data_IF_490971198588
#
_entry.id   IF_490971198588
#
_cell.length_a   1.000
_cell.length_b   1.000
_cell.length_c   1.000
_cell.angle_alpha   90.00
_cell.angle_beta   90.00
_cell.angle_gamma   90.00
#
_symmetry.space_group_name_H-M   'P 1'
#
loop_
_entity.id
_entity.type
_entity.pdbx_description
1 polymer ?
#
# COMPACT_ATOMS: atom_id res chain seq x y z
N UNK A 1 -2.81 -14.76 10.10
CA UNK A 1 -3.03 -13.15 9.50
C UNK A 1 -3.07 -13.05 8.34
N UNK A 2 -4.68 -11.83 7.59
CA UNK A 2 -4.81 -11.65 6.74
C UNK A 2 -4.46 -9.88 6.13
N UNK A 3 -3.74 -9.76 5.34
CA UNK A 3 -3.13 -8.32 5.11
C UNK A 3 -3.79 -7.59 3.06
N UNK A 4 -4.06 -6.77 3.25
CA UNK A 4 -4.56 -6.60 1.84
C UNK A 4 -3.39 -5.43 1.27
N UNK A 5 -2.80 -5.66 0.18
CA UNK A 5 -2.11 -4.83 -0.60
C UNK A 5 -3.13 -4.13 -1.82
N UNK A 6 -3.44 -2.94 -1.28
CA UNK A 6 -3.89 -1.92 -2.71
C UNK A 6 -3.09 -1.40 -3.03
N UNK A 7 -3.12 -1.42 -4.43
CA UNK A 7 -2.42 -0.26 -5.23
C UNK A 7 -3.26 0.41 -6.27
N UNK A 8 -3.45 1.50 -6.07
CA UNK A 8 -3.90 2.90 -6.62
C UNK A 8 -3.27 3.07 -8.62
N UNK A 9 -3.70 4.06 -8.62
CA UNK A 9 -3.73 4.43 -10.44
C UNK A 9 -2.15 4.28 -11.06
N UNK A 10 -1.94 4.19 -12.30
CA UNK A 10 -0.66 3.50 -12.71
C UNK A 10 0.65 2.64 -12.46
N UNK A 11 -0.28 2.07 -10.85
CA UNK A 11 1.07 0.78 -10.29
C UNK A 11 0.68 -0.57 -11.24
N UNK A 12 -0.40 -0.56 -12.28
CA UNK A 12 -0.40 -1.36 -13.22
C UNK A 12 0.82 -1.52 -14.40
N UNK A 13 0.96 -0.15 -14.52
CA UNK A 13 2.15 0.01 -15.51
C UNK A 13 3.36 0.29 -15.00
N UNK A 14 3.98 -0.19 -13.91
CA UNK A 14 5.13 -0.20 -13.21
C UNK A 14 5.87 -1.36 -14.20
N UNK A 15 7.69 -0.77 -15.06
CA UNK A 15 8.20 -1.52 -15.39
C UNK A 15 8.05 -0.95 -17.26
N UNK A 16 6.82 -0.49 -17.30
CA UNK A 16 6.80 0.60 -18.47
C UNK A 16 6.75 2.18 -18.70
N UNK A 17 6.33 2.35 -17.32
CA UNK A 17 6.24 4.04 -16.93
C UNK A 17 7.56 4.51 -16.17
N UNK A 18 7.88 5.37 -16.78
CA UNK A 18 9.36 6.49 -16.65
C UNK A 18 10.02 5.30 -15.15
N UNK A 19 10.62 3.95 -16.00
CA UNK A 19 11.44 3.24 -15.65
C UNK A 19 12.57 4.33 -14.38
N UNK A 20 13.31 5.70 -15.00
CA UNK A 20 14.10 6.20 -13.83
C UNK A 20 13.20 6.27 -12.65
N UNK A 21 12.24 6.34 -12.19
CA UNK A 21 11.88 6.95 -11.10
C UNK A 21 10.91 5.42 -10.64
N UNK A 22 10.78 4.58 -11.09
CA UNK A 22 9.72 3.49 -10.32
C UNK A 22 10.37 2.39 -10.66
N UNK A 23 12.08 2.12 -11.25
CA UNK A 23 12.59 1.18 -11.89
C UNK A 23 11.93 0.07 -12.83
N UNK A 24 12.69 -1.11 -13.07
CA UNK A 24 12.02 -1.50 -14.17
C UNK A 24 11.54 -3.15 -14.08
N UNK A 25 11.48 -3.06 -12.34
CA UNK A 25 10.46 -4.03 -11.89
C UNK A 25 8.56 -4.02 -12.37
N UNK A 26 8.23 -5.32 -12.79
CA UNK A 26 6.61 -4.79 -13.16
C UNK A 26 5.60 -5.22 -12.21
N UNK A 27 4.92 -4.76 -12.45
CA UNK A 27 3.81 -4.94 -11.20
C UNK A 27 3.57 -6.76 -11.05
N UNK A 28 3.27 -7.56 -12.02
CA UNK A 28 3.86 -8.76 -11.66
C UNK A 28 4.92 -9.65 -10.86
N UNK A 29 5.90 -9.00 -11.06
CA UNK A 29 7.13 -9.15 -10.54
C UNK A 29 6.92 -8.85 -8.86
N UNK A 30 6.60 -7.44 -8.29
CA UNK A 30 5.99 -7.11 -7.40
C UNK A 30 5.19 -8.05 -6.31
N UNK A 31 3.99 -8.24 -7.45
CA UNK A 31 3.19 -9.41 -6.50
C UNK A 31 4.11 -10.98 -6.06
N UNK A 32 4.51 -11.12 -7.23
CA UNK A 32 5.90 -12.42 -6.51
C UNK A 32 6.95 -11.95 -5.59
N UNK A 33 7.78 -10.73 -5.69
CA UNK A 33 8.55 -10.34 -4.56
C UNK A 33 7.92 -10.39 -3.11
N UNK A 34 6.51 -9.80 -3.21
CA UNK A 34 5.93 -9.76 -1.76
C UNK A 34 5.53 -11.32 -1.50
N UNK A 35 4.66 -11.81 -2.12
CA UNK A 35 4.71 -13.39 -2.10
C UNK A 35 5.64 -13.91 -1.14
N UNK A 36 6.54 -14.42 -2.49
CA UNK A 36 7.77 -15.40 -1.76
C UNK A 36 8.73 -14.33 -0.50
N UNK A 37 8.67 -13.31 -0.59
CA UNK A 37 8.87 -12.65 0.82
C UNK A 37 8.48 -13.08 2.31
N UNK A 38 6.65 -13.25 1.86
CA UNK A 38 5.66 -13.48 2.87
C UNK A 38 6.22 -14.91 3.47
N UNK A 39 6.01 -15.99 2.59
CA UNK A 39 6.22 -17.14 2.92
C UNK A 39 7.82 -17.47 3.21
N UNK A 40 8.50 -16.71 2.68
CA UNK A 40 10.66 -17.13 3.59
C UNK A 40 10.11 -16.54 4.75
N UNK A 41 9.57 -15.37 5.26
CA UNK A 41 9.83 -14.58 6.74
C UNK A 41 8.51 -15.24 7.84
N UNK A 42 7.36 -15.07 7.01
CA UNK A 42 6.27 -14.92 8.11
C UNK A 42 5.56 -16.85 7.65
N UNK A 43 5.34 -17.08 8.94
CA UNK A 43 4.33 -18.08 9.57
C UNK A 43 2.54 -17.87 9.30
N UNK A 44 1.88 -18.17 8.25
CA UNK A 44 0.75 -17.86 8.69
C UNK A 44 0.18 -16.58 8.20
N UNK A 45 1.21 -15.53 7.67
CA UNK A 45 0.60 -14.45 6.97
C UNK A 45 0.42 -14.91 5.15
N UNK A 46 -1.00 -14.36 4.84
CA UNK A 46 -1.69 -14.56 3.49
C UNK A 46 -1.83 -12.85 3.25
N UNK A 47 -1.18 -12.57 2.04
CA UNK A 47 -1.37 -10.96 1.34
C UNK A 47 -2.60 -11.63 0.43
N UNK A 48 -3.87 -10.69 0.05
CA UNK A 48 -4.27 -10.61 -1.11
C UNK A 48 -3.69 -8.99 -1.73
N UNK A 49 -4.02 -9.22 -3.17
CA UNK A 49 -3.83 -7.91 -3.91
C UNK A 49 -4.56 -7.61 -4.88
N UNK A 50 -4.77 -6.43 -4.24
CA UNK A 50 -5.84 -5.41 -5.61
C UNK A 50 -5.27 -4.33 -6.09
N UNK A 51 -5.64 -4.12 -7.54
CA UNK A 51 -5.12 -2.95 -8.20
C UNK A 51 -6.25 -2.19 -9.05
N UNK A 52 -6.27 -0.93 -8.74
CA UNK A 52 -7.32 0.01 -9.34
C UNK A 52 -6.81 1.30 -10.14
N UNK A 53 -7.21 1.86 -10.99
CA UNK A 53 -7.01 2.81 -11.17
C UNK A 53 -8.25 4.02 -11.29
N UNK A 54 -9.30 3.52 -10.26
CA UNK A 54 -10.34 4.27 -9.98
C UNK A 54 -10.84 4.52 -8.30
N UNK A 55 -10.70 5.72 -8.24
CA UNK A 55 -11.08 5.98 -6.41
C UNK A 55 -11.99 5.07 -5.83
N UNK A 56 -13.05 5.00 -6.35
CA UNK A 56 -14.22 4.60 -6.12
C UNK A 56 -14.20 3.07 -5.66
N UNK A 57 -13.43 2.22 -6.61
CA UNK A 57 -13.36 1.08 -6.53
C UNK A 57 -12.31 0.85 -5.03
N UNK A 58 -11.14 1.61 -5.28
CA UNK A 58 -9.98 1.59 -3.82
C UNK A 58 -11.09 1.93 -2.23
N UNK A 59 -11.49 2.77 -2.35
CA UNK A 59 -12.59 3.24 -1.32
C UNK A 59 -13.53 1.85 -1.24
N UNK A 60 -14.06 1.37 -1.73
CA UNK A 60 -14.76 0.40 -2.07
C UNK A 60 -14.05 -1.23 -1.61
N UNK A 61 -12.78 -1.45 -2.25
CA UNK A 61 -12.13 -2.00 -1.85
C UNK A 61 -11.16 -2.31 -0.25
N UNK A 62 -11.20 -1.21 0.30
CA UNK A 62 -10.92 -0.85 1.66
C UNK A 62 -12.11 -1.10 2.62
N UNK A 63 -13.27 -0.62 1.70
CA UNK A 63 -14.38 -1.16 3.10
C UNK A 63 -14.69 -2.49 3.07
N UNK A 64 -14.18 -3.57 2.00
CA UNK A 64 -14.51 -4.55 1.76
C UNK A 64 -13.48 -5.75 2.70
N UNK A 65 -12.53 -5.07 2.90
CA UNK A 65 -11.07 -5.28 3.65
C UNK A 65 -12.15 -5.48 5.50
N UNK A 66 -12.76 -4.86 5.89
CA UNK A 66 -13.43 -5.00 7.06
C UNK A 66 -14.29 -5.85 7.22
N UNK A 67 -15.21 -6.41 6.06
CA UNK A 67 -16.47 -7.16 6.24
C UNK A 67 -14.71 -8.11 6.13
N UNK A 68 -14.41 -8.58 5.08
CA UNK A 68 -13.36 -9.62 5.18
C UNK A 68 -12.57 -9.89 6.48
N UNK A 69 -12.56 -9.53 7.29
CA UNK A 69 -12.02 -9.49 8.85
C UNK A 69 -9.96 -9.04 8.24
N UNK A 70 -9.73 -8.61 7.73
CA UNK A 70 -8.74 -8.39 6.95
C UNK A 70 -7.64 -7.87 8.47
N UNK A 71 -6.66 -8.64 8.58
CA UNK A 71 -5.61 -7.65 10.03
C UNK A 71 -5.26 -6.37 9.54
N UNK A 72 -4.54 -6.42 8.74
CA UNK A 72 -4.03 -4.94 8.49
C UNK A 72 -4.20 -4.47 6.44
N UNK A 73 -3.78 -3.63 6.30
CA UNK A 73 -3.85 -3.23 4.59
C UNK A 73 -2.21 -2.29 4.64
N UNK A 74 -1.92 -2.81 3.10
CA UNK A 74 -0.53 -1.98 2.78
C UNK A 74 -0.96 -0.95 1.63
N UNK A 75 -1.15 0.02 2.01
CA UNK A 75 -1.68 1.02 0.20
C UNK A 75 -0.62 1.63 -0.12
N UNK A 76 -0.51 1.58 -1.61
CA UNK A 76 0.23 2.56 -2.14
C UNK A 76 -1.16 3.44 -3.19
N UNK A 77 -1.52 4.67 -2.80
CA UNK A 77 -2.56 5.24 -3.24
C UNK A 77 -2.44 5.57 -4.41
N UNK A 78 -0.91 5.71 -5.53
CA UNK A 78 -0.52 6.52 -6.25
C UNK A 78 -0.85 8.77 -5.92
N UNK A 79 -1.02 8.56 -6.81
CA UNK A 79 -1.24 10.26 -7.38
C UNK A 79 -2.82 10.53 -6.28
N UNK A 80 -3.47 9.64 -5.85
CA UNK A 80 -4.63 9.74 -4.95
C UNK A 80 -4.16 9.97 -3.67
N UNK A 81 -3.33 9.95 -3.44
CA UNK A 81 -2.53 10.17 -2.06
C UNK A 81 -2.48 11.80 -1.53
N UNK A 82 -2.49 12.94 -3.12
CA UNK A 82 -2.42 13.99 -2.72
C UNK A 82 -3.83 14.74 -3.25
N UNK A 83 -5.26 14.29 -2.89
CA UNK A 83 -5.76 14.44 -3.57
C UNK A 83 -7.28 13.90 -2.74
N UNK A 84 -6.99 12.83 -2.47
CA UNK A 84 -8.42 11.75 -2.21
C UNK A 84 -8.87 12.16 -0.50
N UNK A 85 -9.66 12.73 -0.28
CA UNK A 85 -9.80 12.83 1.31
C UNK A 85 -11.19 11.49 1.40
N UNK A 86 -11.51 11.00 -0.07
CA UNK A 86 -12.40 9.84 0.27
C UNK A 86 -11.25 8.63 0.62
N UNK A 87 -10.31 8.37 0.08
CA UNK A 87 -9.51 7.72 0.95
C UNK A 87 -8.93 7.63 2.04
N UNK A 88 -8.55 8.88 2.54
CA UNK A 88 -8.78 9.18 3.95
C UNK A 88 -9.59 8.61 4.91
N UNK A 89 -11.25 9.05 4.31
CA UNK A 89 -12.27 8.36 4.81
C UNK A 89 -12.72 7.17 5.14
N UNK A 90 -12.06 6.39 4.29
CA UNK A 90 -12.82 4.86 4.50
C UNK A 90 -11.47 4.58 4.76
N UNK A 91 -10.31 4.81 5.19
CA UNK A 91 -9.31 4.45 6.37
C UNK A 91 -10.11 4.54 7.80
N UNK A 92 -10.00 5.94 7.68
CA UNK A 92 -10.55 5.88 9.32
C UNK A 92 -11.79 5.41 9.19
N UNK A 93 -12.54 4.77 8.82
CA UNK A 93 -13.90 4.37 9.11
C UNK A 93 -13.77 3.03 8.67
N UNK A 94 -13.07 2.34 8.63
CA UNK A 94 -12.54 0.29 8.42
C UNK A 94 -11.48 0.51 9.71
N UNK A 95 -10.88 1.35 10.38
CA UNK A 95 -9.75 1.07 11.45
C UNK A 95 -9.56 -0.06 11.71
N UNK A 96 -8.93 -0.56 10.44
CA UNK A 96 -7.46 -1.39 10.70
C UNK A 96 -6.72 -0.65 9.83
N UNK A 97 -5.50 -1.33 10.85
CA UNK A 97 -3.97 -0.90 10.89
C UNK A 97 -3.69 -0.73 9.25
N UNK A 98 -3.10 0.78 8.74
CA UNK A 98 -2.72 0.45 7.26
C UNK A 98 -1.89 1.14 7.31
N UNK A 99 -0.55 0.62 6.55
CA UNK A 99 0.63 0.91 6.07
C UNK A 99 0.60 1.92 4.57
N UNK A 100 1.29 3.08 4.63
CA UNK A 100 1.13 3.74 3.49
C UNK A 100 2.72 3.63 2.60
N UNK A 101 2.33 3.04 1.34
CA UNK A 101 3.94 2.96 0.77
C UNK A 101 3.48 4.30 -1.12
N UNK A 102 5.58 4.55 -0.63
CA UNK A 102 5.36 4.92 -2.14
C UNK A 102 6.70 4.50 -2.39
N UNK A 103 6.87 3.93 -3.99
CA UNK A 103 8.10 3.43 -4.48
C UNK A 103 8.94 4.88 -4.45
N UNK A 104 8.76 6.39 -4.86
CA UNK A 104 9.37 7.33 -5.18
C UNK A 104 9.35 7.98 -3.82
N UNK A 105 10.42 8.64 -3.83
CA UNK A 105 10.26 9.50 -2.19
C UNK A 105 9.67 11.68 -3.03
N UNK A 106 8.58 11.04 -3.09
CA UNK A 106 7.47 12.14 -2.92
C UNK A 106 7.77 13.38 -2.45
N UNK A 107 8.43 13.61 -1.50
CA UNK A 107 9.19 14.89 -0.83
C UNK A 107 9.94 15.30 -1.71
N UNK A 108 10.25 14.63 -2.85
CA UNK A 108 11.44 15.21 -3.56
C UNK A 108 10.92 15.86 -4.72
N UNK A 109 9.85 15.97 -5.18
CA UNK A 109 8.83 16.03 -6.19
C UNK A 109 8.47 17.06 -6.49
N UNK A 110 7.72 17.14 -7.32
CA UNK A 110 6.63 18.91 -7.18
C UNK A 110 5.96 19.62 -6.13
N UNK A 111 5.60 20.47 -6.25
CA UNK A 111 5.51 21.20 -4.77
C UNK A 111 4.04 20.49 -4.65
N UNK A 112 2.80 20.54 -5.79
CA UNK A 112 1.57 19.50 -5.38
C UNK A 112 1.47 17.72 -4.99
N UNK A 113 3.17 17.90 -4.94
CA UNK A 113 2.89 16.38 -4.09
C UNK A 113 3.34 16.36 -2.82
N UNK A 114 3.66 17.57 -2.41
CA UNK A 114 4.13 17.98 -0.02
C UNK A 114 3.44 17.37 0.54
N UNK A 115 1.71 17.23 -0.02
CA UNK A 115 0.51 16.71 0.80
C UNK A 115 0.03 15.31 0.14
N UNK A 116 0.26 14.79 1.76
CA UNK A 116 -0.74 13.28 1.68
C UNK A 116 -1.62 13.11 2.48
N UNK A 117 -2.63 13.15 1.97
CA UNK A 117 -4.64 13.25 2.85
C UNK A 117 -4.44 11.75 3.59
N UNK A 118 -4.14 11.03 2.93
CA UNK A 118 -4.32 8.91 3.39
C UNK A 118 -3.54 9.00 4.79
N UNK A 119 -1.87 9.53 4.57
CA UNK A 119 -0.99 9.39 5.98
C UNK A 119 -1.70 10.02 7.15
N UNK A 120 -2.12 10.76 7.11
CA UNK A 120 -3.46 10.58 8.43
C UNK A 120 -4.09 9.80 9.26
N UNK A 121 -4.35 8.95 8.49
CA UNK A 121 -4.98 7.87 9.10
C UNK A 121 -4.25 6.32 9.00
N UNK A 122 -2.80 6.71 8.53
CA UNK A 122 -2.07 5.47 8.56
C UNK A 122 -1.17 5.20 9.48
N UNK A 123 -0.80 4.03 10.17
CA UNK A 123 0.17 4.29 11.17
C UNK A 123 1.71 3.63 10.62
N UNK A 124 1.95 3.87 9.76
CA UNK A 124 3.04 3.16 9.06
C UNK A 124 3.43 4.36 7.06
N UNK A 125 4.17 5.07 7.32
CA UNK A 125 4.41 5.68 5.90
C UNK A 125 6.00 5.33 5.27
N UNK A 126 6.67 4.50 4.35
CA UNK A 126 7.42 4.40 3.92
C UNK A 126 7.19 5.13 2.04
N UNK A 127 8.30 5.77 1.95
CA UNK A 127 8.14 6.24 0.34
C UNK A 127 9.88 6.15 0.47
N UNK A 128 10.26 6.13 -1.40
CA UNK A 128 11.72 6.27 -1.81
C UNK A 128 12.61 5.12 -1.31
N UNK A 129 12.16 4.40 -1.06
CA UNK A 129 12.87 2.70 -0.99
C UNK A 129 12.92 1.66 -2.01
N UNK A 130 11.49 2.20 -3.18
CA UNK A 130 11.37 1.13 -4.09
C UNK A 130 10.36 0.55 -3.74
N UNK A 131 10.64 -0.85 -4.62
CA UNK A 131 9.74 -1.90 -3.96
C UNK A 131 10.37 -2.52 -2.96
N UNK A 132 10.69 -2.45 -2.26
CA UNK A 132 11.54 -2.79 -0.72
C UNK A 132 10.44 -1.85 0.13
N UNK A 133 9.98 -0.87 -0.02
CA UNK A 133 9.03 -0.57 0.84
C UNK A 133 7.99 -1.49 1.20
N UNK A 134 7.15 -2.34 0.82
CA UNK A 134 5.91 -2.60 0.63
C UNK A 134 6.45 -4.09 1.41
N UNK A 135 8.29 -4.44 1.75
CA UNK A 135 8.85 -5.40 2.31
C UNK A 135 8.34 -4.62 3.84
N UNK A 136 9.39 -3.54 3.69
CA UNK A 136 9.14 -2.73 5.36
C UNK A 136 7.65 -2.53 5.87
N UNK A 137 6.87 -2.38 5.28
CA UNK A 137 5.15 -2.22 5.75
C UNK A 137 4.72 -3.21 5.77
N UNK A 138 5.07 -4.70 5.65
CA UNK A 138 4.75 -5.86 6.20
C UNK A 138 5.48 -6.15 7.28
N UNK A 139 6.93 -6.19 7.20
CA UNK A 139 7.59 -6.09 8.90
C UNK A 139 6.62 -5.68 9.54
N UNK A 140 6.20 -3.84 9.53
CA UNK A 140 5.66 -3.27 10.62
C UNK A 140 4.47 -3.26 10.89
N UNK A 141 3.70 -4.35 9.72
CA UNK A 141 2.36 -4.50 9.91
C UNK A 141 2.45 -5.59 11.17
N UNK A 142 3.40 -6.65 10.44
CA UNK A 142 3.13 -8.20 11.17
C UNK A 142 3.41 -8.06 12.60
N UNK A 143 4.60 -7.31 13.20
CA UNK A 143 5.38 -6.42 14.06
C UNK A 143 3.87 -6.42 15.44
N UNK A 144 3.61 -5.21 14.81
CA UNK A 144 2.13 -4.35 15.32
C UNK A 144 1.20 -5.15 15.67
N UNK A 145 0.92 -6.25 14.58
CA UNK A 145 -0.06 -7.08 14.55
C UNK A 145 -0.10 -8.53 15.93
N UNK A 146 1.39 -8.80 15.75
CA UNK A 146 1.72 -9.82 16.34
C UNK A 146 1.46 -9.21 18.40
N UNK A 147 1.93 -8.22 18.71
CA UNK A 147 1.69 -6.89 19.95
C UNK A 147 -0.19 -6.86 20.30
N UNK A 148 -0.70 -7.19 19.87
CA UNK A 148 -1.86 -7.08 20.00
C UNK A 148 -2.86 -7.61 20.22
N UNK A 149 -2.37 -9.19 19.78
CA UNK A 149 -2.82 -10.45 19.73
C UNK A 149 -2.43 -11.03 21.00
#
# INVERSE_FOLDING_TARGET
MKIIVINGPNLNMLGIREPDKYGNETYDMLISKITDYCHANFEYLECEFYQSNHEGALVDRIQQAYFEKADGIVINPGAYTHTSIALLDAVNAVRIPTAEVHISDVSKREDFRQVSYIRKACCFTVMGHGTDGYLEALDYLHELLRRTK
#
